data_IF_339253469781
#
_entry.id   IF_339253469781
#
_cell.length_a   1.000
_cell.length_b   1.000
_cell.length_c   1.000
_cell.angle_alpha   90.00
_cell.angle_beta   90.00
_cell.angle_gamma   90.00
#
_symmetry.space_group_name_H-M   'P 1'
#
loop_
_entity.id
_entity.type
_entity.pdbx_description
1 polymer ?
#
# COMPACT_ATOMS: atom_id res chain seq x y z
N UNK A 1 -20.90 11.43 -17.83
CA UNK A 1 -19.60 11.48 -16.48
C UNK A 1 -18.94 10.12 -17.43
N UNK A 2 -17.70 10.94 -16.93
CA UNK A 2 -16.85 9.47 -17.89
C UNK A 2 -16.29 8.59 -16.49
N UNK A 3 -16.98 7.46 -17.04
CA UNK A 3 -16.66 5.91 -15.99
C UNK A 3 -15.30 6.08 -15.53
N UNK A 4 -15.11 5.72 -14.71
CA UNK A 4 -13.43 5.95 -14.47
C UNK A 4 -12.95 3.94 -13.81
N UNK A 5 -12.04 3.70 -13.91
CA UNK A 5 -11.51 2.34 -13.48
C UNK A 5 -10.94 1.92 -12.26
N UNK A 6 -11.14 1.41 -11.81
CA UNK A 6 -10.19 0.71 -10.34
C UNK A 6 -9.16 0.13 -11.44
N UNK A 7 -7.80 0.59 -10.58
CA UNK A 7 -6.43 0.00 -11.09
C UNK A 7 -5.88 -1.04 -10.98
N UNK A 8 -6.69 -1.56 -9.91
CA UNK A 8 -6.53 -3.15 -9.01
C UNK A 8 -7.15 -4.17 -10.16
N UNK A 9 -8.53 -3.93 -9.61
CA UNK A 9 -9.93 -4.95 -10.43
C UNK A 9 -10.17 -4.66 -12.03
N UNK A 10 -9.98 -3.52 -12.64
CA UNK A 10 -10.11 -3.16 -14.12
C UNK A 10 -11.97 -2.77 -13.79
N UNK A 11 -12.34 -3.11 -12.77
CA UNK A 11 -14.38 -2.96 -13.15
C UNK A 11 -14.22 -1.11 -13.78
N UNK A 12 -15.30 -1.50 -13.83
CA UNK A 12 -15.67 0.29 -14.21
C UNK A 12 -16.65 0.61 -12.69
N UNK A 13 -16.44 1.71 -12.44
CA UNK A 13 -16.96 2.25 -11.13
C UNK A 13 -17.23 3.40 -11.44
N UNK A 14 -18.13 4.05 -10.82
CA UNK A 14 -18.89 5.70 -10.85
C UNK A 14 -17.42 6.24 -10.23
N UNK A 15 -17.08 7.98 -10.81
CA UNK A 15 -15.79 8.46 -10.95
C UNK A 15 -16.45 9.10 -9.31
N UNK A 16 -17.24 8.94 -8.69
CA UNK A 16 -17.65 9.46 -7.01
C UNK A 16 -17.29 8.75 -6.48
N UNK A 17 -16.67 7.32 -6.75
CA UNK A 17 -16.50 6.15 -5.58
C UNK A 17 -15.35 5.43 -6.13
N UNK A 18 -14.21 6.24 -6.77
CA UNK A 18 -13.11 6.47 -7.15
C UNK A 18 -12.03 7.09 -6.58
N UNK A 19 -11.58 6.44 -5.36
CA UNK A 19 -10.73 7.12 -4.22
C UNK A 19 -9.33 7.13 -5.04
N UNK A 20 -8.40 8.21 -4.09
CA UNK A 20 -7.32 7.99 -4.62
C UNK A 20 -6.26 7.56 -3.55
N UNK A 21 -5.70 6.56 -3.88
CA UNK A 21 -4.45 5.51 -2.77
C UNK A 21 -3.09 6.16 -2.81
N UNK A 22 -2.68 6.62 -1.70
CA UNK A 22 -1.18 6.74 -1.67
C UNK A 22 -0.58 4.93 -1.27
N UNK A 23 0.40 4.83 -2.29
CA UNK A 23 1.07 3.39 -2.29
C UNK A 23 1.42 3.43 -0.61
N UNK A 24 2.22 4.30 -0.41
CA UNK A 24 3.19 4.36 1.05
C UNK A 24 2.53 5.20 1.99
N UNK A 25 1.64 5.73 2.70
CA UNK A 25 1.14 6.61 3.41
C UNK A 25 2.35 8.40 3.35
N UNK A 26 1.92 9.40 2.99
CA UNK A 26 3.16 10.69 2.71
C UNK A 26 3.54 10.56 3.75
N UNK A 27 3.17 10.81 5.17
CA UNK A 27 3.92 10.76 6.45
C UNK A 27 5.11 10.14 6.56
N UNK A 28 5.12 9.05 6.12
CA UNK A 28 6.39 7.94 5.96
C UNK A 28 7.23 8.24 4.93
N UNK A 29 6.83 8.79 3.74
CA UNK A 29 7.35 9.34 2.87
C UNK A 29 8.49 10.50 2.90
N UNK A 30 7.61 11.41 3.78
CA UNK A 30 8.16 12.58 4.36
C UNK A 30 9.12 12.60 5.59
N UNK A 31 8.61 11.42 6.31
CA UNK A 31 9.90 11.17 7.49
C UNK A 31 11.14 10.08 7.00
N UNK A 32 10.45 9.59 6.03
CA UNK A 32 12.15 8.93 4.96
C UNK A 32 12.84 10.10 4.24
N UNK A 33 12.43 11.11 3.97
CA UNK A 33 12.68 11.95 3.44
C UNK A 33 13.27 11.71 1.56
N UNK A 34 12.10 10.74 1.47
CA UNK A 34 12.02 10.27 -0.20
C UNK A 34 11.04 11.61 -0.78
N UNK A 35 10.74 11.20 -2.22
CA UNK A 35 9.97 11.98 -2.82
C UNK A 35 8.55 10.65 -2.72
N UNK A 36 7.51 11.61 -3.05
CA UNK A 36 6.07 10.89 -2.43
C UNK A 36 5.76 9.73 -3.42
N UNK A 37 5.27 9.10 -2.97
CA UNK A 37 4.99 8.13 -3.68
C UNK A 37 3.69 7.85 -4.51
N UNK A 38 4.27 6.98 -5.14
CA UNK A 38 2.61 6.86 -6.74
C UNK A 38 1.42 6.60 -5.70
N UNK A 39 0.67 7.17 -6.63
CA UNK A 39 -0.77 7.43 -6.46
C UNK A 39 -1.76 6.72 -7.40
N UNK A 40 -2.61 5.94 -6.99
CA UNK A 40 -3.90 5.09 -7.87
C UNK A 40 -4.81 5.55 -7.40
N UNK A 41 -6.04 4.92 -8.25
CA UNK A 41 -7.60 5.43 -8.62
C UNK A 41 -7.80 4.09 -8.01
N UNK A 42 -8.25 3.44 -6.97
CA UNK A 42 -9.02 2.37 -6.47
C UNK A 42 -10.65 2.87 -6.18
N UNK A 43 -11.54 1.72 -6.44
CA UNK A 43 -12.60 1.48 -6.24
C UNK A 43 -12.89 1.26 -4.15
N UNK A 44 -14.24 1.98 -3.84
CA UNK A 44 -13.99 1.12 -1.96
C UNK A 44 -13.39 0.21 -2.02
N UNK A 45 -13.96 -0.92 -2.70
CA UNK A 45 -13.78 -2.02 -2.02
C UNK A 45 -11.91 -2.55 -1.86
N UNK A 46 -11.61 -2.35 -3.15
CA UNK A 46 -10.05 -2.29 -3.13
C UNK A 46 -9.19 -1.51 -2.38
N UNK A 47 -9.99 -0.08 -1.69
CA UNK A 47 -9.20 0.63 -1.01
C UNK A 47 -9.24 -0.03 0.33
N UNK A 48 -10.68 -0.83 0.83
CA UNK A 48 -10.55 -1.86 1.90
C UNK A 48 -9.49 -2.22 2.11
N UNK A 49 -9.71 -3.13 1.11
CA UNK A 49 -8.79 -4.59 1.05
C UNK A 49 -7.19 -3.82 1.52
N UNK A 50 -6.65 -3.49 0.51
CA UNK A 50 -5.30 -3.01 0.37
C UNK A 50 -4.62 -2.34 1.80
N UNK A 51 -5.84 -1.49 2.42
CA UNK A 51 -6.00 -1.28 3.88
C UNK A 51 -5.47 -2.40 4.73
N UNK A 52 -6.45 -3.34 4.56
CA UNK A 52 -6.65 -4.91 5.08
C UNK A 52 -4.93 -5.68 5.32
N UNK A 53 -5.05 -5.66 3.83
CA UNK A 53 -3.38 -5.74 3.17
C UNK A 53 -2.41 -5.12 4.14
N UNK A 54 -2.27 -4.22 4.26
CA UNK A 54 -1.24 -2.93 5.15
C UNK A 54 -0.82 -3.19 6.52
N UNK A 55 -2.64 -3.43 7.15
CA UNK A 55 -2.46 -3.81 8.78
C UNK A 55 -2.22 -5.07 9.07
N UNK A 56 -2.17 -6.20 8.24
CA UNK A 56 -1.59 -7.69 8.39
C UNK A 56 -0.64 -8.01 8.20
N UNK A 57 0.17 -7.17 7.27
CA UNK A 57 1.74 -7.59 7.08
C UNK A 57 2.26 -6.48 7.36
N UNK A 58 2.03 -5.25 7.51
CA UNK A 58 3.51 -4.06 7.71
C UNK A 58 3.33 -4.27 9.27
N UNK A 59 4.76 -4.39 9.44
CA UNK A 59 5.10 -4.39 10.63
C UNK A 59 6.61 -3.03 10.65
N UNK A 60 5.86 -1.97 12.04
CA UNK A 60 7.02 -1.66 12.61
C UNK A 60 8.20 -2.30 12.94
N UNK A 61 8.18 -3.16 13.71
CA UNK A 61 9.38 -3.73 13.85
C UNK A 61 9.36 -5.39 13.49
N UNK A 62 10.47 -5.51 13.37
CA UNK A 62 11.24 -7.09 12.68
C UNK A 62 12.07 -7.68 14.01
N UNK A 63 12.36 -8.83 13.87
CA UNK A 63 13.11 -9.42 15.16
C UNK A 63 14.48 -9.72 14.31
N UNK A 64 15.67 -8.80 14.61
CA UNK A 64 16.84 -9.38 14.46
C UNK A 64 17.74 -10.02 15.15
N UNK A 65 17.81 -11.58 13.78
CA UNK A 65 18.64 -13.08 14.54
C UNK A 65 19.81 -12.59 15.28
N UNK A 66 20.75 -11.35 14.17
CA UNK A 66 22.62 -11.24 14.83
C UNK A 66 22.09 -10.75 16.45
N UNK A 67 21.17 -9.96 17.18
CA UNK A 67 21.16 -9.30 17.85
C UNK A 67 20.22 -10.19 18.87
N UNK A 68 19.28 -11.33 18.44
CA UNK A 68 18.12 -12.45 18.75
C UNK A 68 17.67 -11.02 19.29
N UNK A 69 16.43 -9.99 18.81
CA UNK A 69 16.16 -8.86 19.67
C UNK A 69 15.31 -8.11 18.31
N UNK A 70 13.78 -7.97 19.43
CA UNK A 70 13.41 -6.97 17.86
C UNK A 70 13.65 -5.68 18.12
N UNK A 71 14.04 -5.32 16.76
CA UNK A 71 14.56 -3.94 15.85
C UNK A 71 13.14 -3.13 15.59
N UNK A 72 12.84 -2.01 16.00
CA UNK A 72 12.57 -0.97 15.01
C UNK A 72 12.51 -0.79 13.57
N UNK A 73 11.78 -0.78 13.01
CA UNK A 73 12.38 -0.37 11.36
C UNK A 73 12.30 0.93 11.31
N UNK A 74 13.76 1.00 10.28
CA UNK A 74 14.02 2.61 9.47
C UNK A 74 12.46 2.84 8.90
N UNK A 75 12.89 3.98 8.37
CA UNK A 75 11.27 4.29 7.26
C UNK A 75 11.76 4.31 6.35
N UNK A 76 12.94 3.93 5.51
CA UNK A 76 13.42 3.30 4.48
C UNK A 76 13.32 2.20 4.57
N UNK A 77 12.87 1.32 5.44
CA UNK A 77 12.67 -0.48 5.86
C UNK A 77 11.00 -0.58 5.40
N UNK A 78 10.14 0.41 6.11
CA UNK A 78 9.09 0.49 5.97
C UNK A 78 8.18 0.69 4.75
N UNK A 79 8.92 2.03 4.13
CA UNK A 79 8.80 2.11 2.86
C UNK A 79 8.64 1.24 2.17
N UNK A 80 9.92 0.41 1.78
CA UNK A 80 9.97 -0.65 1.40
C UNK A 80 9.05 -1.77 1.00
N UNK A 81 8.74 -2.04 2.77
CA UNK A 81 7.71 -3.00 3.00
C UNK A 81 6.30 -2.82 2.58
N UNK A 82 5.93 -1.16 2.50
CA UNK A 82 4.78 -0.80 2.24
C UNK A 82 4.12 -1.23 0.59
N UNK A 83 5.70 -1.00 -0.38
CA UNK A 83 5.47 -1.24 -1.84
C UNK A 83 5.50 -2.76 -1.93
N UNK A 84 6.30 -3.61 -1.08
CA UNK A 84 6.26 -5.05 -1.48
C UNK A 84 4.72 -5.73 -1.29
N UNK A 85 4.15 -5.48 -0.14
CA UNK A 85 2.90 -5.83 0.40
C UNK A 85 1.75 -5.06 -0.86
N UNK A 86 2.02 -4.01 -1.11
CA UNK A 86 0.60 -3.84 -2.33
C UNK A 86 1.22 -4.02 -3.78
N UNK A 87 3.07 -4.52 -4.25
CA UNK A 87 3.36 -5.25 -5.41
C UNK A 87 2.04 -6.95 -5.33
N UNK A 88 2.01 -7.32 -4.09
CA UNK A 88 1.82 -8.75 -3.64
C UNK A 88 0.08 -8.73 -3.51
N UNK A 89 -0.43 -7.67 -3.30
CA UNK A 89 -1.88 -7.34 -3.15
C UNK A 89 -2.18 -7.20 -4.65
N UNK A 90 -1.25 -6.84 -5.76
CA UNK A 90 -1.72 -6.19 -6.92
C UNK A 90 -1.74 -8.07 -7.57
N UNK A 91 -0.56 -8.71 -7.26
CA UNK A 91 -0.46 -10.33 -7.86
C UNK A 91 -1.61 -10.86 -7.60
N UNK A 92 -2.02 -11.09 -5.91
CA UNK A 92 -3.45 -11.30 -5.49
C UNK A 92 -4.25 -11.08 -6.39
N UNK A 93 -4.40 -10.17 -6.68
CA UNK A 93 -5.69 -9.50 -7.73
C UNK A 93 -6.07 -9.59 -9.03
N UNK A 94 -4.88 -10.29 -9.99
CA UNK A 94 -4.49 -10.09 -10.77
C UNK A 94 -4.45 -11.72 -11.07
N UNK A 95 -4.74 -12.41 -10.45
CA UNK A 95 -5.21 -14.11 -9.93
C UNK A 95 -6.32 -14.57 -10.25
N UNK A 96 -7.20 -13.82 -9.91
CA UNK A 96 -8.35 -13.78 -9.47
C UNK A 96 -9.29 -13.36 -10.68
#
# INVERSE_FOLDING_TARGET
MAEKKCQVCENRVDPEDVEKHHIVPKNLTDDAGIPESQTIQLCANCHQEVHAWYTARVRHTEYDAGTRRFRTKSYLEMVNEYQTVFSDFMKYKGTR
#
